data_IF_242030742162
#
_entry.id   IF_242030742162
#
_cell.length_a   1.000
_cell.length_b   1.000
_cell.length_c   1.000
_cell.angle_alpha   90.00
_cell.angle_beta   90.00
_cell.angle_gamma   90.00
#
_symmetry.space_group_name_H-M   'P 1'
#
loop_
_entity.id
_entity.type
_entity.pdbx_description
1 polymer ?
#
# COMPACT_ATOMS: atom_id res chain seq x y z
N UNK A 1 20.85 1.31 -8.02
CA UNK A 1 21.67 0.97 -6.99
C UNK A 1 21.18 -0.43 -6.43
N UNK A 2 21.72 -1.59 -6.17
CA UNK A 2 20.79 -2.61 -5.39
C UNK A 2 20.27 -2.47 -4.18
N UNK A 3 19.27 -3.18 -3.27
CA UNK A 3 18.82 -3.00 -2.13
C UNK A 3 19.77 -3.13 -0.98
N UNK A 4 20.64 -4.29 -1.02
CA UNK A 4 21.67 -4.43 0.04
C UNK A 4 23.19 -3.31 0.19
N UNK A 5 23.27 -2.75 -0.93
CA UNK A 5 24.72 -1.96 -0.88
C UNK A 5 23.77 -0.64 -0.73
N UNK A 6 22.66 -0.52 -0.75
CA UNK A 6 21.63 0.90 -0.85
C UNK A 6 21.71 0.70 0.97
N UNK A 7 21.16 -0.47 2.07
CA UNK A 7 21.23 -0.65 3.17
C UNK A 7 22.32 -0.62 3.69
N UNK A 8 23.68 -1.16 2.85
CA UNK A 8 24.46 -1.53 3.66
C UNK A 8 25.43 0.03 3.75
N UNK A 9 24.97 0.76 2.71
CA UNK A 9 25.90 2.67 2.84
C UNK A 9 25.15 2.75 4.36
N UNK A 10 23.84 2.75 4.08
CA UNK A 10 23.05 3.83 5.02
C UNK A 10 23.49 3.11 6.75
N UNK A 11 23.82 2.24 6.73
CA UNK A 11 24.40 1.31 7.84
C UNK A 11 25.45 2.22 8.72
N UNK A 12 26.31 3.08 7.95
CA UNK A 12 27.65 3.61 7.61
C UNK A 12 27.25 5.03 8.05
N UNK A 13 26.12 5.52 7.51
CA UNK A 13 25.69 6.85 7.72
C UNK A 13 25.12 7.34 8.94
N UNK A 14 25.11 7.72 9.78
CA UNK A 14 24.56 8.17 10.83
C UNK A 14 23.57 9.68 10.39
N UNK A 15 22.53 9.21 9.27
CA UNK A 15 21.50 9.89 8.95
C UNK A 15 20.27 9.23 8.48
N UNK A 16 19.61 9.62 9.79
CA UNK A 16 17.90 8.58 9.48
C UNK A 16 17.36 8.97 7.80
N UNK A 17 17.45 7.69 7.68
CA UNK A 17 16.55 7.47 5.90
C UNK A 17 14.90 7.07 6.57
N UNK A 18 14.16 7.59 5.99
CA UNK A 18 12.48 7.09 6.55
C UNK A 18 12.31 5.75 5.52
N UNK A 19 13.02 5.99 3.79
CA UNK A 19 12.55 5.25 3.03
C UNK A 19 13.69 5.05 1.84
N UNK A 20 13.64 3.78 1.83
CA UNK A 20 14.43 3.59 -0.05
C UNK A 20 13.05 3.33 -1.10
N UNK A 21 13.09 4.20 -1.86
CA UNK A 21 11.98 4.06 -2.87
C UNK A 21 12.46 3.18 -4.12
N UNK A 22 11.96 2.42 -4.50
CA UNK A 22 12.21 1.66 -5.17
C UNK A 22 11.42 2.16 -6.79
N UNK A 23 11.91 2.44 -8.00
CA UNK A 23 11.19 2.87 -9.16
C UNK A 23 12.00 1.76 -10.46
N UNK A 24 11.41 1.69 -11.78
CA UNK A 24 11.86 1.48 -12.88
C UNK A 24 11.52 -0.48 -12.93
N UNK A 25 11.95 -0.93 -14.39
CA UNK A 25 11.26 -2.40 -14.49
C UNK A 25 10.26 -2.41 -14.42
N UNK A 26 8.96 -1.68 -14.37
CA UNK A 26 7.76 -1.49 -14.66
C UNK A 26 7.18 -1.87 -13.08
N UNK A 27 7.95 -1.74 -11.99
CA UNK A 27 7.41 -1.76 -10.77
C UNK A 27 7.94 -0.27 -9.78
N UNK A 28 7.46 -0.23 -8.88
CA UNK A 28 7.44 0.78 -8.14
C UNK A 28 7.02 0.89 -6.25
N UNK A 29 8.16 1.26 -5.57
CA UNK A 29 7.56 0.52 -3.65
C UNK A 29 8.66 1.43 -3.43
N UNK A 30 8.95 0.67 -1.98
CA UNK A 30 9.64 0.92 -1.25
C UNK A 30 10.37 -0.05 0.23
N UNK A 31 10.69 0.36 1.02
CA UNK A 31 11.58 -0.57 2.06
C UNK A 31 11.41 0.59 2.78
N UNK A 32 10.72 0.39 3.86
CA UNK A 32 11.11 1.71 5.69
C UNK A 32 12.28 0.72 6.43
N UNK A 33 13.27 1.36 6.56
CA UNK A 33 14.57 0.62 6.95
C UNK A 33 14.07 0.48 8.81
N UNK A 34 14.69 -0.74 8.88
CA UNK A 34 14.28 -1.39 10.38
C UNK A 34 15.76 -1.34 11.08
N UNK A 35 15.62 -0.40 12.49
CA UNK A 35 16.79 -1.01 13.47
C UNK A 35 16.97 -2.41 13.70
N UNK A 36 18.13 -2.78 13.98
CA UNK A 36 18.44 -4.17 14.35
C UNK A 36 18.33 -5.29 12.96
N UNK A 37 17.63 -4.69 12.19
CA UNK A 37 18.00 -5.61 11.07
C UNK A 37 19.14 -5.31 9.77
N UNK A 38 19.44 -7.00 9.95
CA UNK A 38 20.67 -6.30 8.80
C UNK A 38 20.42 -5.89 7.56
N UNK A 39 21.36 -5.10 6.94
CA UNK A 39 20.94 -4.88 5.06
C UNK A 39 20.85 -6.25 4.20
N UNK A 40 21.79 -7.34 4.32
CA UNK A 40 21.50 -8.46 3.49
C UNK A 40 19.65 -8.41 3.88
N UNK A 41 19.11 -9.03 5.44
CA UNK A 41 17.95 -9.39 5.23
C UNK A 41 17.01 -8.77 4.96
N UNK A 42 17.43 -7.64 4.92
CA UNK A 42 15.97 -6.41 4.46
C UNK A 42 15.99 -6.34 3.07
N UNK A 43 17.44 -6.71 2.83
CA UNK A 43 17.34 -6.27 0.81
C UNK A 43 16.88 -7.99 0.25
N UNK A 44 17.24 -8.98 1.20
CA UNK A 44 16.88 -10.55 0.69
C UNK A 44 15.27 -10.45 0.43
N UNK A 45 14.54 -10.05 1.35
CA UNK A 45 12.81 -9.70 1.83
C UNK A 45 12.70 -9.17 0.81
N UNK A 46 13.16 -7.94 0.31
CA UNK A 46 13.11 -6.74 -0.55
C UNK A 46 12.51 -7.76 -2.17
N UNK A 47 13.57 -8.35 -2.69
CA UNK A 47 14.17 -8.97 -3.04
C UNK A 47 12.98 -9.81 -3.79
N UNK A 48 12.74 -10.70 -2.50
CA UNK A 48 12.07 -12.01 -2.68
C UNK A 48 10.37 -11.22 -2.74
N UNK A 49 9.88 -10.21 -2.26
CA UNK A 49 8.85 -9.72 -2.27
C UNK A 49 8.20 -9.35 -3.74
N UNK A 50 9.05 -8.74 -4.61
CA UNK A 50 9.02 -8.25 -6.12
C UNK A 50 8.98 -9.23 -6.54
N UNK A 51 10.00 -10.05 -6.54
CA UNK A 51 9.79 -11.44 -7.41
C UNK A 51 9.00 -11.92 -7.36
N UNK A 52 8.49 -12.42 -6.24
CA UNK A 52 6.86 -13.47 -6.24
C UNK A 52 5.80 -12.62 -6.98
N UNK A 53 5.76 -11.23 -6.73
CA UNK A 53 4.87 -10.39 -7.36
C UNK A 53 4.68 -9.80 -8.72
N UNK A 54 6.06 -9.75 -8.80
CA UNK A 54 6.38 -8.99 -10.13
C UNK A 54 7.26 -9.90 -11.25
N UNK A 55 7.62 -10.97 -10.73
CA UNK A 55 8.80 -11.43 -11.47
C UNK A 55 9.72 -10.25 -11.65
N UNK A 56 10.05 -9.54 -10.47
CA UNK A 56 11.65 -8.49 -10.81
C UNK A 56 12.17 -8.57 -9.67
N UNK A 57 13.69 -7.49 -9.73
CA UNK A 57 14.40 -7.01 -8.75
C UNK A 57 13.91 -5.91 -8.47
N UNK A 58 14.12 -5.02 -6.98
CA UNK A 58 13.62 -4.13 -6.63
C UNK A 58 15.06 -2.93 -7.21
N UNK A 59 14.95 -2.04 -8.18
CA UNK A 59 16.21 -1.29 -7.60
C UNK A 59 15.56 0.02 -7.02
N UNK A 60 16.89 0.10 -6.34
CA UNK A 60 16.82 2.03 -5.48
C UNK A 60 17.26 2.79 -6.58
N UNK A 61 16.13 3.69 -6.11
CA UNK A 61 16.23 5.04 -7.18
C UNK A 61 16.33 6.45 -6.24
N UNK A 62 15.67 6.34 -5.05
CA UNK A 62 15.61 7.43 -4.00
C UNK A 62 15.89 7.16 -2.87
N UNK A 63 16.09 8.04 -1.76
CA UNK A 63 15.89 7.57 -0.74
C UNK A 63 15.14 8.89 -0.10
N UNK A 64 14.56 8.67 1.09
CA UNK A 64 13.36 9.73 1.42
C UNK A 64 14.03 10.18 3.02
N UNK A 65 14.00 11.36 3.21
CA UNK A 65 14.70 11.55 4.93
C UNK A 65 13.46 12.82 5.13
N UNK A 66 13.70 12.68 6.63
CA UNK A 66 13.00 13.71 7.37
C UNK A 66 13.65 15.39 6.58
N UNK A 67 12.23 15.74 6.92
CA UNK A 67 12.29 17.40 6.50
C UNK A 67 13.54 18.87 7.67
N UNK A 68 13.55 18.10 8.42
CA UNK A 68 14.35 18.50 9.32
C UNK A 68 16.11 18.06 9.09
N UNK A 69 16.38 17.54 7.97
CA UNK A 69 17.49 16.60 7.07
C UNK A 69 18.45 17.66 6.64
N UNK A 70 19.84 18.13 6.99
CA UNK A 70 20.56 19.44 6.55
C UNK A 70 21.24 19.34 5.30
N UNK A 71 20.69 20.26 4.78
CA UNK A 71 21.07 20.34 3.01
C UNK A 71 22.76 19.83 2.88
N UNK A 72 23.91 19.58 4.14
CA UNK A 72 24.98 19.22 3.64
C UNK A 72 24.70 17.25 4.12
N UNK A 73 23.74 16.92 5.01
CA UNK A 73 23.32 15.40 5.31
C UNK A 73 22.59 15.28 3.85
N UNK A 74 22.23 15.98 3.51
CA UNK A 74 21.39 15.47 1.85
C UNK A 74 22.51 15.63 0.42
N UNK A 75 23.55 16.57 0.40
CA UNK A 75 24.85 16.59 -0.30
C UNK A 75 25.48 14.83 -0.28
N UNK A 76 25.70 15.00 0.77
CA UNK A 76 26.83 13.60 1.90
C UNK A 76 25.81 12.28 1.19
N UNK A 77 24.42 11.94 1.39
CA UNK A 77 23.16 10.92 0.62
C UNK A 77 23.66 11.15 -0.30
N UNK A 78 23.62 12.02 -1.51
CA UNK A 78 23.26 12.15 -3.18
C UNK A 78 24.75 11.52 -3.31
N UNK A 79 25.97 12.17 -2.75
CA UNK A 79 27.33 11.58 -3.27
C UNK A 79 27.45 10.20 -3.07
N UNK A 80 27.04 9.28 -1.81
CA UNK A 80 26.68 7.95 -1.91
C UNK A 80 26.15 7.20 -2.76
N UNK A 81 24.66 7.97 -3.49
CA UNK A 81 24.03 7.47 -3.91
C UNK A 81 24.52 7.11 -5.70
N UNK A 82 25.29 8.33 -6.23
CA UNK A 82 25.83 8.37 -7.38
C UNK A 82 27.08 7.73 -7.68
N UNK A 83 28.13 7.25 -6.44
CA UNK A 83 28.86 5.99 -6.51
C UNK A 83 28.29 4.59 -6.65
N UNK A 84 27.41 4.44 -6.36
CA UNK A 84 26.97 2.86 -6.79
C UNK A 84 26.80 3.24 -8.24
N UNK A 85 27.09 1.60 -9.01
CA UNK A 85 26.77 1.67 -10.61
C UNK A 85 25.86 1.77 -10.88
N UNK A 86 25.27 2.30 -12.22
CA UNK A 86 23.83 2.34 -13.01
C UNK A 86 23.34 0.77 -12.49
N UNK A 87 21.78 0.61 -12.58
CA UNK A 87 20.62 -0.08 -12.34
C UNK A 87 20.94 -1.18 -14.25
N UNK A 88 20.59 -2.54 -13.49
CA UNK A 88 21.17 -3.68 -14.25
C UNK A 88 19.76 -3.06 -15.49
N UNK A 89 19.13 -3.08 -16.35
CA UNK A 89 18.09 -3.32 -17.03
C UNK A 89 18.22 -4.88 -17.21
N UNK A 90 16.91 -5.11 -16.71
CA UNK A 90 16.16 -6.36 -17.56
C UNK A 90 15.18 -6.30 -18.42
N UNK A 91 15.00 -6.77 -19.66
CA UNK A 91 14.05 -6.48 -20.48
C UNK A 91 12.70 -7.39 -19.55
N UNK A 92 11.84 -6.86 -19.91
CA UNK A 92 10.70 -7.07 -19.16
C UNK A 92 10.29 -7.63 -19.74
N UNK A 93 9.90 -9.01 -18.36
CA UNK A 93 8.51 -10.17 -19.06
C UNK A 93 6.93 -9.12 -18.35
N UNK A 94 5.72 -9.71 -19.21
CA UNK A 94 4.88 -9.65 -19.31
C UNK A 94 3.98 -9.07 -17.56
N UNK A 95 3.51 -7.92 -17.23
CA UNK A 95 2.43 -7.76 -16.78
C UNK A 95 1.20 -9.03 -15.68
N UNK A 96 1.59 -9.62 -14.70
CA UNK A 96 0.95 -10.83 -14.51
C UNK A 96 -0.51 -10.45 -14.18
N UNK A 97 -1.13 -10.55 -15.67
CA UNK A 97 -2.67 -10.41 -15.77
C UNK A 97 -3.51 -11.67 -15.06
N UNK A 98 -3.74 -11.91 -13.88
CA UNK A 98 -4.35 -12.84 -13.24
C UNK A 98 -6.34 -11.79 -13.75
N UNK A 99 -6.51 -12.38 -14.89
CA UNK A 99 -7.91 -12.44 -14.99
C UNK A 99 -9.07 -12.81 -14.05
N UNK A 100 -9.53 -11.85 -13.12
CA UNK A 100 -10.77 -11.67 -12.42
C UNK A 100 -11.82 -12.87 -12.98
N UNK A 101 -12.02 -14.28 -12.49
CA UNK A 101 -12.57 -15.28 -12.99
C UNK A 101 -14.15 -14.72 -12.80
N UNK A 102 -14.89 -13.94 -13.38
CA UNK A 102 -15.97 -13.45 -13.31
C UNK A 102 -17.40 -14.64 -13.61
N UNK A 103 -16.82 -15.62 -14.29
CA UNK A 103 -17.33 -16.84 -14.23
C UNK A 103 -18.05 -17.33 -12.89
N UNK A 104 -17.94 -17.05 -11.67
CA UNK A 104 -18.12 -17.55 -10.49
C UNK A 104 -19.49 -16.77 -9.50
N UNK A 105 -19.55 -15.48 -10.68
CA UNK A 105 -20.76 -14.76 -9.99
C UNK A 105 -21.79 -15.12 -10.78
N UNK A 106 -22.26 -16.41 -11.42
CA UNK A 106 -23.46 -16.46 -12.09
C UNK A 106 -24.29 -17.26 -11.89
N UNK A 107 -24.56 -17.19 -10.07
CA UNK A 107 -25.81 -17.64 -9.51
C UNK A 107 -26.47 -16.54 -9.07
N UNK A 108 -27.32 -15.98 -9.94
CA UNK A 108 -28.24 -15.49 -9.40
C UNK A 108 -28.29 -14.06 -8.58
N UNK A 109 -27.44 -13.27 -8.40
CA UNK A 109 -27.85 -12.28 -7.84
C UNK A 109 -28.62 -11.03 -8.70
N UNK A 110 -29.90 -10.94 -7.69
CA UNK A 110 -30.99 -10.24 -8.07
C UNK A 110 -30.45 -8.71 -8.19
N UNK A 111 -30.36 -7.38 -9.13
CA UNK A 111 -29.87 -5.96 -8.65
C UNK A 111 -30.62 -5.31 -7.66
N UNK A 112 -30.11 -4.89 -6.41
CA UNK A 112 -30.98 -3.61 -6.03
C UNK A 112 -29.49 -2.62 -5.97
N UNK A 113 -29.90 -1.40 -6.47
CA UNK A 113 -28.83 -0.37 -6.64
C UNK A 113 -27.27 0.29 -6.38
N UNK A 114 -26.59 -0.70 -6.23
CA UNK A 114 -25.51 -0.51 -5.83
C UNK A 114 -24.08 -0.12 -6.95
N UNK A 115 -24.66 0.71 -7.70
CA UNK A 115 -23.42 1.36 -8.09
C UNK A 115 -21.84 1.56 -7.36
N UNK A 116 -20.95 1.52 -7.87
CA UNK A 116 -19.68 1.78 -7.22
C UNK A 116 -19.34 3.22 -8.25
N UNK A 117 -19.10 4.01 -7.74
CA UNK A 117 -18.72 5.67 -8.09
C UNK A 117 -17.80 5.15 -9.45
N UNK A 118 -18.16 5.48 -11.41
CA UNK A 118 -17.49 5.56 -11.93
C UNK A 118 -16.06 5.23 -11.88
N UNK A 119 -15.84 6.61 -10.95
CA UNK A 119 -14.38 7.16 -10.96
C UNK A 119 -13.35 6.39 -10.19
N UNK A 120 -14.06 5.37 -9.46
CA UNK A 120 -13.16 4.46 -8.94
C UNK A 120 -13.49 2.83 -9.61
N UNK A 121 -11.92 2.08 -9.16
CA UNK A 121 -11.94 0.68 -9.66
C UNK A 121 -13.04 -0.11 -10.03
N UNK A 122 -13.67 -0.44 -10.84
CA UNK A 122 -14.39 -1.00 -11.32
C UNK A 122 -14.83 -2.61 -10.28
N UNK A 123 -13.42 -2.94 -10.09
CA UNK A 123 -13.31 -4.88 -9.68
C UNK A 123 -12.03 -4.48 -9.02
N UNK A 124 -12.28 -4.66 -7.39
CA UNK A 124 -11.18 -4.43 -6.65
C UNK A 124 -11.26 -6.37 -5.56
N UNK A 125 -9.94 -6.77 -5.27
CA UNK A 125 -9.60 -7.74 -4.51
C UNK A 125 -8.72 -7.03 -3.48
N UNK A 126 -8.69 -7.70 -2.19
CA UNK A 126 -7.76 -7.90 -1.12
C UNK A 126 -7.87 -9.26 -0.64
N UNK A 127 -6.77 -9.22 -0.45
CA UNK A 127 -5.88 -10.70 0.64
C UNK A 127 -4.86 -10.17 1.85
N UNK A 128 -5.50 -10.98 2.61
CA UNK A 128 -4.45 -10.81 3.97
C UNK A 128 -4.16 -12.05 4.32
N UNK A 129 -3.20 -12.01 4.44
CA UNK A 129 -2.33 -13.36 5.36
C UNK A 129 -0.67 -13.23 5.46
N UNK A 130 -0.39 -14.50 5.53
CA UNK A 130 1.24 -14.65 6.75
C UNK A 130 2.28 -14.67 5.43
N UNK A 131 3.09 -14.10 5.45
CA UNK A 131 4.35 -14.52 4.86
C UNK A 131 5.48 -14.99 5.82
N UNK A 132 6.20 -16.01 5.15
CA UNK A 132 7.47 -16.65 6.14
C UNK A 132 8.59 -17.06 4.92
N UNK A 133 9.78 -16.16 5.22
CA UNK A 133 10.93 -15.81 4.72
C UNK A 133 12.05 -16.67 5.56
N UNK A 134 12.82 -17.82 5.06
CA UNK A 134 14.13 -18.54 5.07
C UNK A 134 15.00 -18.19 4.77
N UNK A 135 16.51 -18.18 5.30
CA UNK A 135 16.47 -18.68 6.67
C UNK A 135 16.01 -17.82 8.10
N UNK A 136 15.53 -16.26 7.65
CA UNK A 136 14.83 -15.13 8.61
C UNK A 136 13.95 -15.55 9.87
N UNK A 137 12.87 -16.67 9.40
CA UNK A 137 11.94 -17.24 9.95
C UNK A 137 11.13 -15.39 10.39
N UNK A 138 11.24 -14.40 9.78
CA UNK A 138 10.50 -13.81 10.08
C UNK A 138 9.42 -13.73 9.37
N UNK A 139 8.17 -13.95 10.18
CA UNK A 139 6.98 -14.56 10.09
C UNK A 139 6.33 -12.65 9.66
N UNK A 140 5.59 -12.15 8.31
CA UNK A 140 4.98 -11.08 8.20
C UNK A 140 4.11 -10.82 7.70
N UNK A 141 3.01 -10.07 7.51
CA UNK A 141 1.75 -9.85 7.41
C UNK A 141 1.65 -9.08 6.47
N UNK A 142 1.21 -9.66 4.96
CA UNK A 142 0.78 -9.39 4.01
C UNK A 142 -0.42 -8.75 3.53
N UNK A 143 -0.50 -7.89 2.81
CA UNK A 143 -2.12 -7.34 1.96
C UNK A 143 -1.39 -7.48 0.66
N UNK A 144 -2.05 -7.53 -0.32
CA UNK A 144 -2.15 -7.63 -1.82
C UNK A 144 -3.59 -6.83 -2.32
N UNK A 145 -3.26 -5.76 -3.05
CA UNK A 145 -4.76 -5.41 -3.65
C UNK A 145 -4.76 -5.51 -4.98
N UNK A 146 -5.88 -6.00 -5.57
CA UNK A 146 -5.49 -6.36 -6.92
C UNK A 146 -6.44 -5.41 -7.48
N UNK A 147 -6.73 -4.26 -8.68
CA UNK A 147 -7.53 -4.06 -9.11
C UNK A 147 -7.57 -3.34 -10.09
N UNK A 148 -8.83 -3.40 -10.83
CA UNK A 148 -9.29 -2.42 -12.70
C UNK A 148 -9.93 -1.16 -12.61
N UNK A 149 -9.69 -0.77 -14.20
CA UNK A 149 -11.05 0.02 -14.62
C UNK A 149 -11.73 -0.65 -15.46
N UNK A 150 -12.06 -1.36 -15.72
CA UNK A 150 -13.71 -2.43 -16.90
C UNK A 150 -14.05 -1.50 -17.30
N UNK A 151 -13.79 -0.91 -18.74
CA UNK A 151 -14.31 -0.14 -20.05
C UNK A 151 -15.46 -0.55 -19.88
N UNK A 152 -16.10 -1.70 -19.35
CA UNK A 152 -17.39 -2.42 -19.14
C UNK A 152 -18.26 -1.87 -18.63
N UNK A 153 -18.13 -1.09 -17.61
CA UNK A 153 -18.80 -0.37 -16.30
C UNK A 153 -18.46 0.82 -16.53
N UNK A 154 -18.28 1.58 -17.70
CA UNK A 154 -17.54 3.04 -17.32
C UNK A 154 -17.26 3.42 -16.57
N UNK A 155 -15.99 3.02 -15.90
CA UNK A 155 -15.32 3.07 -15.09
C UNK A 155 -14.11 3.50 -15.54
N UNK A 156 -13.74 5.05 -15.32
CA UNK A 156 -12.44 5.47 -16.17
C UNK A 156 -11.32 6.44 -15.26
N UNK A 157 -10.21 5.35 -15.38
CA UNK A 157 -9.35 6.30 -14.49
C UNK A 157 -9.00 7.67 -14.94
N UNK A 158 -9.39 8.19 -16.19
CA UNK A 158 -8.79 9.40 -17.42
C UNK A 158 -9.59 10.56 -16.47
N UNK A 159 -10.63 9.90 -15.39
CA UNK A 159 -11.64 11.23 -15.22
C UNK A 159 -11.52 11.77 -13.98
N UNK A 160 -10.14 11.07 -13.23
CA UNK A 160 -9.62 11.87 -12.26
C UNK A 160 -8.79 12.95 -12.23
N UNK A 161 -8.85 14.32 -11.84
CA UNK A 161 -8.44 15.45 -11.90
C UNK A 161 -7.13 15.57 -11.70
N UNK A 162 -6.18 15.71 -11.98
CA UNK A 162 -4.67 16.21 -12.37
C UNK A 162 -3.95 16.58 -10.91
N UNK A 163 -4.70 17.01 -9.76
CA UNK A 163 -4.53 17.61 -8.36
C UNK A 163 -5.21 16.61 -7.58
N UNK A 164 -5.19 15.71 -7.84
CA UNK A 164 -6.16 14.71 -7.10
C UNK A 164 -5.50 13.37 -7.62
N UNK A 165 -5.61 12.54 -6.00
CA UNK A 165 -5.01 11.03 -5.85
C UNK A 165 -6.56 10.30 -5.66
N UNK A 166 -6.12 8.79 -5.63
CA UNK A 166 -6.63 7.68 -4.70
C UNK A 166 -6.15 6.58 -3.99
N UNK A 167 -6.43 6.73 -2.74
CA UNK A 167 -6.03 5.73 -1.92
C UNK A 167 -6.57 4.32 -1.71
N UNK A 168 -5.91 3.39 -1.60
CA UNK A 168 -6.45 2.35 -1.49
C UNK A 168 -6.10 1.51 -0.54
N UNK A 169 -6.71 1.08 0.55
CA UNK A 169 -5.97 0.00 1.61
C UNK A 169 -7.36 -0.67 2.66
N UNK A 170 -6.60 -1.14 3.52
CA UNK A 170 -6.94 -2.51 4.67
C UNK A 170 -6.34 -1.12 5.90
N UNK A 171 -7.71 -0.99 6.84
CA UNK A 171 -7.96 -0.06 7.54
C UNK A 171 -7.90 -1.56 8.76
N UNK A 172 -7.32 -1.83 10.25
CA UNK A 172 -7.33 -2.52 10.84
C UNK A 172 -7.71 -2.11 12.28
N UNK A 173 -8.90 -2.51 13.24
CA UNK A 173 -9.66 -1.67 14.55
C UNK A 173 -8.89 -2.50 15.41
N UNK A 174 -8.44 -2.19 16.57
CA UNK A 174 -8.62 -2.98 18.02
C UNK A 174 -9.24 -2.42 18.90
N UNK A 175 -10.84 -3.05 19.74
CA UNK A 175 -11.62 -2.20 20.08
C UNK A 175 -11.17 -1.97 21.45
N UNK A 176 -9.83 -2.72 22.26
CA UNK A 176 -9.10 -2.73 23.12
C UNK A 176 -8.56 -0.80 23.66
N UNK A 177 -8.73 -0.36 22.73
CA UNK A 177 -7.60 0.98 22.31
C UNK A 177 -8.49 1.82 22.53
N UNK A 178 -8.23 3.09 22.84
CA UNK A 178 -9.19 4.23 22.65
C UNK A 178 -9.78 4.62 21.48
N UNK A 179 -10.67 4.73 21.12
CA UNK A 179 -10.98 5.48 19.56
C UNK A 179 -11.53 7.14 19.32
N UNK A 180 -11.66 7.32 20.68
CA UNK A 180 -11.93 9.11 20.47
C UNK A 180 -10.59 9.73 20.69
N UNK A 181 -9.38 8.69 21.28
CA UNK A 181 -8.08 9.31 21.16
C UNK A 181 -7.29 9.25 19.72
N UNK A 182 -6.64 10.31 19.46
CA UNK A 182 -6.10 10.63 17.74
C UNK A 182 -4.38 10.32 18.05
N UNK A 183 -3.55 9.86 17.32
CA UNK A 183 -1.82 9.67 17.10
C UNK A 183 -1.69 11.46 17.38
N UNK A 184 -0.52 11.74 18.05
CA UNK A 184 0.31 10.92 18.26
C UNK A 184 -0.03 10.88 19.80
N UNK A 185 -1.23 11.07 20.88
CA UNK A 185 -1.92 11.03 22.05
C UNK A 185 -2.33 10.43 22.89
N UNK A 186 -1.87 9.04 21.97
CA UNK A 186 -2.49 7.61 22.21
C UNK A 186 -1.93 7.34 23.95
N UNK A 187 -2.78 6.94 25.18
CA UNK A 187 -3.00 7.35 26.41
C UNK A 187 -1.31 6.31 27.03
N UNK A 188 -0.45 6.73 27.83
CA UNK A 188 0.81 6.18 28.54
C UNK A 188 -0.27 4.67 29.63
N UNK A 189 0.36 3.25 28.78
CA UNK A 189 0.00 2.28 29.65
C UNK A 189 -1.23 1.60 28.68
N UNK A 190 -1.40 1.98 27.69
CA UNK A 190 -2.23 1.34 26.70
C UNK A 190 -1.39 0.73 25.16
N UNK A 191 0.19 0.86 25.63
CA UNK A 191 1.02 0.58 25.28
C UNK A 191 1.16 1.43 23.54
N UNK A 192 2.13 1.75 22.93
CA UNK A 192 2.62 2.05 21.57
C UNK A 192 1.87 1.29 21.05
N UNK A 193 0.65 1.40 20.69
CA UNK A 193 -0.46 0.68 19.93
C UNK A 193 0.02 0.15 18.71
N UNK A 194 0.88 0.78 18.16
CA UNK A 194 1.01 0.29 16.86
C UNK A 194 1.34 -1.49 16.60
N UNK A 195 1.52 -2.05 17.68
CA UNK A 195 1.69 -3.49 17.74
C UNK A 195 0.22 -3.95 17.85
N UNK A 196 -0.71 -3.64 18.56
CA UNK A 196 -2.23 -3.82 18.96
C UNK A 196 -2.92 -4.35 18.19
N UNK A 197 -2.43 -4.90 17.15
CA UNK A 197 -3.08 -5.03 15.48
C UNK A 197 -2.51 -6.64 15.47
N UNK A 198 -3.33 -7.08 13.77
CA UNK A 198 -2.94 -8.13 13.48
C UNK A 198 -1.41 -7.82 12.73
N UNK A 199 -0.72 -6.51 12.17
CA UNK A 199 0.13 -5.95 11.78
C UNK A 199 0.37 -5.01 12.39
N UNK A 200 2.16 -4.72 12.71
CA UNK A 200 2.75 -3.43 12.87
C UNK A 200 2.18 -2.33 11.43
N UNK A 201 2.49 -1.11 12.37
CA UNK A 201 2.42 -0.13 11.44
C UNK A 201 3.44 0.35 10.56
N UNK A 202 3.01 1.23 9.36
CA UNK A 202 4.16 1.50 8.24
C UNK A 202 5.29 1.93 9.08
N UNK A 203 4.62 2.81 10.72
CA UNK A 203 6.09 3.47 11.23
C UNK A 203 6.89 2.15 11.79
N UNK A 204 6.80 0.93 11.57
CA UNK A 204 7.74 -0.35 12.37
C UNK A 204 8.57 -0.79 11.53
N UNK A 205 8.24 -0.24 10.20
CA UNK A 205 9.18 -1.48 8.87
C UNK A 205 8.16 -2.00 8.25
N UNK A 206 8.68 -2.13 7.12
CA UNK A 206 7.80 -2.29 5.84
C UNK A 206 8.44 -2.56 4.47
N UNK A 207 7.56 -3.20 3.25
CA UNK A 207 7.56 -3.28 2.14
C UNK A 207 6.55 -3.13 1.86
N UNK A 208 6.47 -2.19 0.74
CA UNK A 208 5.61 -1.97 -0.53
C UNK A 208 5.73 -2.00 -1.89
N UNK A 209 4.63 -2.10 -2.81
CA UNK A 209 5.10 -2.08 -3.87
C UNK A 209 3.82 -1.86 -4.90
N UNK A 210 3.65 -1.40 -6.38
CA UNK A 210 2.62 -1.64 -7.32
C UNK A 210 3.19 -1.81 -8.68
N UNK A 211 2.74 -2.20 -9.48
CA UNK A 211 2.66 -2.54 -10.96
C UNK A 211 2.33 -1.68 -11.69
N UNK A 212 2.20 -0.19 -11.24
CA UNK A 212 1.28 0.94 -11.32
C UNK A 212 2.75 1.69 -12.34
N UNK A 213 2.57 2.56 -13.39
CA UNK A 213 3.50 3.53 -13.88
C UNK A 213 4.31 4.60 -13.28
N UNK A 214 5.10 4.79 -12.88
CA UNK A 214 6.04 5.68 -11.97
C UNK A 214 5.50 6.63 -12.06
N UNK A 215 4.57 7.39 -13.22
CA UNK A 215 4.36 8.86 -13.75
C UNK A 215 2.91 8.65 -13.00
N UNK A 216 2.37 7.83 -12.23
CA UNK A 216 1.26 7.72 -10.98
C UNK A 216 1.54 8.31 -10.46
N UNK A 217 2.62 8.63 -9.79
CA UNK A 217 3.23 8.64 -8.49
C UNK A 217 2.54 7.78 -7.04
N UNK A 218 2.91 6.71 -7.46
CA UNK A 218 2.53 5.44 -5.87
C UNK A 218 2.89 6.25 -4.73
N UNK A 219 2.75 5.97 -3.98
CA UNK A 219 3.36 5.89 -2.37
C UNK A 219 2.34 5.22 -1.14
N UNK A 220 3.41 4.64 -0.28
CA UNK A 220 2.69 4.03 0.84
C UNK A 220 1.74 5.44 1.47
N UNK A 221 1.03 4.85 2.47
CA UNK A 221 0.49 6.45 3.19
C UNK A 221 0.60 5.72 4.45
N UNK A 222 1.82 6.46 4.99
CA UNK A 222 2.63 5.63 6.17
C UNK A 222 2.44 7.22 7.36
N UNK A 223 1.56 8.08 6.77
CA UNK A 223 1.13 9.23 7.84
C UNK A 223 0.15 8.59 8.83
N UNK A 224 0.55 8.21 9.88
CA UNK A 224 -0.26 7.72 11.00
C UNK A 224 -1.20 8.46 11.50
N UNK A 225 -0.85 10.28 11.87
CA UNK A 225 -0.75 10.73 12.53
C UNK A 225 -2.17 11.56 12.71
N UNK A 226 -2.94 11.61 12.16
CA UNK A 226 -4.34 11.89 12.12
C UNK A 226 -5.21 10.51 12.81
N UNK A 227 -4.77 9.51 12.67
CA UNK A 227 -5.44 7.92 12.75
C UNK A 227 -6.05 7.49 14.26
N UNK A 228 -7.25 7.46 14.62
CA UNK A 228 -7.81 6.88 15.81
C UNK A 228 -6.50 5.40 16.39
N UNK A 229 -6.16 5.78 17.83
CA UNK A 229 -5.35 4.73 18.36
C UNK A 229 -5.72 3.39 18.57
N UNK A 230 -6.81 3.55 18.32
CA UNK A 230 -7.55 2.16 17.71
C UNK A 230 -7.63 1.94 16.10
N UNK A 231 -7.35 2.78 15.46
CA UNK A 231 -6.81 1.89 14.00
C UNK A 231 -5.59 2.00 13.54
N UNK A 232 -5.61 1.38 12.92
CA UNK A 232 -4.06 0.83 11.77
C UNK A 232 -4.21 1.28 10.13
N UNK A 233 -4.20 1.84 9.75
CA UNK A 233 -4.45 1.74 7.84
C UNK A 233 -3.03 1.21 7.48
N UNK A 234 -3.31 0.33 6.46
CA UNK A 234 -2.29 0.02 5.43
C UNK A 234 -2.91 0.49 4.03
N UNK A 235 -2.73 2.01 3.68
CA UNK A 235 -3.17 2.05 2.47
C UNK A 235 -2.02 2.71 1.93
N UNK A 236 -2.04 2.38 0.03
CA UNK A 236 -1.24 2.31 -0.88
C UNK A 236 -2.14 3.85 -1.82
N UNK A 237 -1.64 5.12 -2.09
CA UNK A 237 -2.08 5.84 -2.51
C UNK A 237 -1.11 5.72 -4.24
N UNK A 238 -2.03 6.51 -4.89
CA UNK A 238 -1.69 6.85 -6.55
C UNK A 238 -2.13 8.28 -6.55
N UNK A 239 -0.99 8.53 -6.64
CA UNK A 239 -1.16 10.49 -6.69
C UNK A 239 -1.67 10.93 -8.16
N UNK A 240 -1.28 10.27 -8.60
CA UNK A 240 -2.05 10.26 -10.59
C UNK A 240 -3.27 9.56 -11.05
N UNK A 241 -4.10 9.06 -10.70
CA UNK A 241 -5.00 7.80 -11.13
C UNK A 241 -5.09 8.07 -12.15
N UNK A 242 -5.14 9.18 -12.81
CA UNK A 242 -5.37 9.81 -14.41
C UNK A 242 -4.33 9.15 -15.74
N UNK A 243 -3.49 8.72 -14.90
CA UNK A 243 -2.43 7.66 -15.51
C UNK A 243 -2.60 6.86 -15.65
N UNK A 244 -3.37 5.84 -15.38
CA UNK A 244 -3.51 4.87 -14.96
C UNK A 244 -3.96 4.13 -16.54
N UNK A 245 -3.78 2.78 -17.33
CA UNK A 245 -4.21 2.83 -18.08
C UNK A 245 -5.51 1.87 -18.14
N UNK A 246 -6.88 2.44 -18.89
CA UNK A 246 -8.38 1.19 -18.83
C UNK A 246 -7.97 0.36 -19.11
N UNK A 247 -8.90 -0.84 -18.35
CA UNK A 247 -8.29 -2.33 -18.69
C UNK A 247 -7.26 -3.53 -18.18
N UNK A 248 -6.38 -2.45 -17.32
CA UNK A 248 -5.25 -3.09 -17.21
C UNK A 248 -5.44 -3.53 -15.60
N UNK A 249 -5.12 -4.95 -14.96
CA UNK A 249 -5.18 -5.25 -13.77
C UNK A 249 -3.50 -4.87 -13.37
N UNK A 250 -3.72 -3.64 -12.15
CA UNK A 250 -3.02 -3.70 -11.07
C UNK A 250 -3.03 -4.27 -9.82
N UNK A 251 -1.65 -4.38 -9.90
CA UNK A 251 -1.30 -5.02 -8.22
C UNK A 251 -0.76 -4.02 -7.01
N UNK A 252 -1.04 -3.73 -5.71
CA UNK A 252 -0.57 -2.65 -4.97
C UNK A 252 -0.30 -3.70 -3.62
N UNK A 253 0.72 -3.87 -2.59
CA UNK A 253 0.99 -4.81 -2.01
C UNK A 253 1.69 -4.04 -1.14
N UNK A 254 1.39 -4.42 0.30
CA UNK A 254 2.40 -4.03 1.35
C UNK A 254 2.61 -5.59 2.36
N UNK A 255 3.81 -5.36 2.81
CA UNK A 255 4.29 -6.27 4.23
C UNK A 255 4.37 -5.65 5.55
N UNK A 256 4.03 -5.86 6.20
CA UNK A 256 4.12 -5.28 7.51
C UNK A 256 5.22 -6.22 8.68
N UNK A 257 5.06 -5.88 9.96
CA UNK A 257 5.63 -6.82 10.72
C UNK A 257 4.57 -7.08 11.69
N UNK A 258 4.40 -8.60 12.09
CA UNK A 258 3.32 -9.06 12.68
C UNK A 258 2.71 -8.24 13.61
N UNK A 259 2.14 -7.50 14.33
CA UNK A 259 1.27 -7.23 15.54
C UNK A 259 1.28 -8.40 16.45
N UNK A 260 0.52 -8.19 17.54
CA UNK A 260 0.63 -8.89 19.01
C UNK A 260 -0.68 -9.82 19.09
N UNK A 261 -1.74 -9.01 17.93
CA UNK A 261 -3.21 -9.39 17.59
C UNK A 261 -2.91 -10.68 17.07
N UNK A 262 -3.93 -11.73 16.91
CA UNK A 262 -3.78 -13.29 15.95
C UNK A 262 -5.01 -12.78 14.86
N UNK A 263 -5.74 -11.65 14.84
CA UNK A 263 -7.03 -11.40 14.08
C UNK A 263 -7.18 -10.11 14.66
N UNK A 264 -7.93 -8.54 13.81
CA UNK A 264 -8.14 -7.69 13.53
C UNK A 264 -9.08 -7.36 12.96
N UNK A 265 -10.50 -6.56 14.04
CA UNK A 265 -11.73 -6.23 13.21
C UNK A 265 -11.40 -5.62 11.73
N UNK A 266 -12.02 -5.60 10.62
CA UNK A 266 -11.20 -4.89 9.33
C UNK A 266 -12.02 -4.04 8.57
N UNK A 267 -11.57 -2.50 7.52
CA UNK A 267 -12.91 -2.34 6.79
C UNK A 267 -11.80 -2.69 5.66
N UNK A 268 -12.42 -1.87 4.23
CA UNK A 268 -11.27 -1.62 3.02
C UNK A 268 -12.32 -0.70 2.26
N UNK A 269 -11.58 0.31 1.71
CA UNK A 269 -11.81 1.39 1.20
C UNK A 269 -11.14 2.23 0.00
N UNK A 270 -11.36 2.63 -0.84
CA UNK A 270 -11.08 3.40 -2.13
C UNK A 270 -11.33 4.73 -1.82
N UNK A 271 -10.64 5.69 -1.59
CA UNK A 271 -10.77 6.96 -0.95
C UNK A 271 -9.86 7.83 -2.16
N UNK A 272 -10.80 9.16 -2.18
CA UNK A 272 -10.04 10.37 -3.22
C UNK A 272 -9.31 11.35 -1.86
N UNK A 273 -8.11 11.63 -2.65
CA UNK A 273 -7.24 12.65 -1.29
C UNK A 273 -6.53 13.70 -2.21
N UNK A 274 -6.99 14.97 -2.09
CA UNK A 274 -6.48 15.59 -2.33
C UNK A 274 -5.03 16.01 -2.76
N UNK A 275 -4.21 16.00 -3.59
CA UNK A 275 -2.70 16.62 -3.17
C UNK A 275 -2.43 18.33 -3.04
N UNK A 276 -2.27 18.52 -1.52
CA UNK A 276 -2.46 19.60 -1.09
C UNK A 276 -0.99 20.14 -1.32
N UNK A 277 -0.18 19.70 -1.77
CA UNK A 277 1.22 20.03 -2.27
C UNK A 277 1.66 20.94 -3.53
N UNK A 278 0.72 20.38 -4.29
CA UNK A 278 0.93 20.83 -5.41
C UNK A 278 1.18 22.25 -5.68
N UNK A 279 0.74 23.24 -5.30
CA UNK A 279 0.93 24.86 -5.45
C UNK A 279 2.45 25.12 -4.66
N UNK A 280 3.23 24.17 -3.78
CA UNK A 280 4.64 24.14 -3.40
C UNK A 280 5.28 23.45 -4.78
N UNK A 281 4.31 22.48 -5.89
CA UNK A 281 5.70 22.11 -7.01
C UNK A 281 5.87 20.79 -6.50
N UNK A 282 5.01 19.91 -5.88
CA UNK A 282 5.42 18.38 -4.92
C UNK A 282 4.50 17.92 -5.15
N UNK A 283 5.56 16.56 -5.92
CA UNK A 283 4.55 15.69 -6.35
C UNK A 283 3.85 14.75 -5.23
N UNK A 284 2.69 14.14 -5.42
CA UNK A 284 2.10 13.36 -4.28
C UNK A 284 3.08 12.23 -3.49
N UNK A 285 2.27 12.44 -2.38
CA UNK A 285 3.22 11.65 -1.26
C UNK A 285 2.41 11.51 -0.38
N UNK A 286 2.55 10.82 0.66
CA UNK A 286 2.01 10.72 1.96
C UNK A 286 1.43 12.04 2.79
N UNK A 287 2.54 12.90 2.96
CA UNK A 287 2.86 14.02 3.59
C UNK A 287 2.34 14.89 2.77
N UNK A 288 1.13 14.46 1.61
CA UNK A 288 0.89 15.67 0.79
C UNK A 288 -0.29 15.42 0.17
N UNK A 289 -1.40 14.17 1.03
CA UNK A 289 -2.23 13.45 0.54
C UNK A 289 -3.01 13.92 1.04
N UNK A 290 -4.61 14.58 1.17
CA UNK A 290 -5.26 14.57 1.91
C UNK A 290 -5.17 15.51 3.09
N UNK A 291 -4.38 16.43 3.45
CA UNK A 291 -3.94 17.31 4.18
C UNK A 291 -4.98 18.52 4.32
N UNK A 292 -5.72 19.03 3.41
CA UNK A 292 -6.54 20.01 3.20
C UNK A 292 -8.28 19.21 3.14
N UNK A 293 -8.74 19.46 4.43
CA UNK A 293 -10.28 19.11 4.91
C UNK A 293 -11.11 20.32 4.34
N UNK A 294 -10.51 21.46 3.89
CA UNK A 294 -11.59 22.32 3.30
C UNK A 294 -11.97 22.13 1.88
N UNK A 295 -10.85 20.85 1.38
CA UNK A 295 -11.43 20.85 -0.23
C UNK A 295 -12.38 19.85 -0.61
N UNK A 296 -13.57 20.05 -0.47
CA UNK A 296 -14.16 19.26 -1.26
C UNK A 296 -14.21 18.48 -2.45
N UNK A 297 -14.61 17.01 -2.53
CA UNK A 297 -14.69 16.47 -4.04
C UNK A 297 -15.01 16.95 -4.97
N UNK A 298 -14.61 16.91 -5.89
CA UNK A 298 -14.88 17.65 -7.45
C UNK A 298 -16.59 17.36 -7.29
N UNK A 299 -17.42 18.13 -7.83
CA UNK A 299 -18.86 17.26 -8.81
C UNK A 299 -18.84 15.90 -9.24
N UNK A 300 -19.73 15.52 -8.88
CA UNK A 300 -19.91 14.63 -9.43
C UNK A 300 -18.85 12.93 -9.01
N UNK A 301 -18.35 12.93 -7.57
CA UNK A 301 -17.23 12.29 -6.85
C UNK A 301 -17.83 11.85 -5.73
N UNK A 302 -18.00 10.30 -5.05
CA UNK A 302 -18.46 10.53 -3.63
C UNK A 302 -17.61 10.22 -2.70
N UNK A 303 -16.54 10.94 -2.85
CA UNK A 303 -14.97 11.02 -1.99
C UNK A 303 -14.58 9.94 -1.28
N UNK A 304 -15.60 8.97 -1.25
CA UNK A 304 -14.83 7.71 -1.20
C UNK A 304 -15.76 6.41 -1.43
N UNK A 305 -15.54 5.21 -1.62
CA UNK A 305 -16.05 3.88 -2.01
C UNK A 305 -15.83 2.94 -0.95
N UNK A 306 -16.69 2.93 0.37
CA UNK A 306 -16.71 1.32 1.34
C UNK A 306 -16.29 0.56 0.67
N UNK A 307 -15.62 -0.35 0.69
CA UNK A 307 -15.62 -2.12 0.02
C UNK A 307 -16.18 -3.23 1.00
N UNK A 308 -15.35 -2.98 1.93
CA UNK A 308 -15.45 -3.77 3.11
C UNK A 308 -16.00 -2.83 4.40
N UNK A 309 -17.08 -2.58 4.93
CA UNK A 309 -17.61 -2.30 5.87
C UNK A 309 -17.31 -3.07 7.53
N UNK A 310 -16.67 -2.22 8.23
CA UNK A 310 -16.32 -2.48 9.79
C UNK A 310 -17.02 -3.23 10.79
N UNK A 311 -18.29 -2.68 10.08
CA UNK A 311 -19.43 -3.38 11.17
C UNK A 311 -20.05 -4.66 10.88
N UNK A 312 -20.05 -5.44 9.36
CA UNK A 312 -19.68 -6.45 9.00
C UNK A 312 -19.19 -7.39 9.62
N UNK A 313 -18.59 -7.33 10.73
CA UNK A 313 -16.96 -7.99 11.47
C UNK A 313 -16.21 -8.71 10.72
N UNK A 314 -15.84 -8.21 9.88
CA UNK A 314 -14.53 -9.04 8.76
C UNK A 314 -13.70 -8.33 9.85
N UNK A 315 -12.66 -9.64 9.43
CA UNK A 315 -11.92 -9.64 10.26
C UNK A 315 -10.13 -10.70 9.46
N UNK A 316 -9.13 -9.61 9.21
CA UNK A 316 -7.92 -10.07 9.34
C UNK A 316 -7.18 -11.14 9.80
N UNK A 317 -6.53 -12.23 8.85
CA UNK A 317 -6.61 -12.51 7.49
C UNK A 317 -7.93 -12.82 6.94
N UNK A 318 -8.12 -12.15 5.50
CA UNK A 318 -9.34 -12.93 4.62
C UNK A 318 -8.79 -12.32 3.19
N UNK A 319 -9.98 -12.63 2.55
CA UNK A 319 -9.86 -12.28 1.03
C UNK A 319 -11.15 -11.80 1.25
N UNK A 320 -10.82 -11.19 -0.17
CA UNK A 320 -12.50 -10.44 -0.95
C UNK A 320 -12.38 -9.69 -2.12
N UNK A 321 -13.52 -9.46 -2.05
CA UNK A 321 -14.08 -9.19 -3.50
C UNK A 321 -14.94 -8.60 -3.84
N UNK A 322 -14.91 -7.17 -4.27
CA UNK A 322 -16.10 -6.19 -4.60
C UNK A 322 -16.02 -6.10 -6.16
N UNK A 323 -17.58 -5.51 -6.35
CA UNK A 323 -16.90 -5.41 -8.08
C UNK A 323 -18.36 -4.69 -8.82
N UNK A 324 -18.50 -3.50 -9.54
CA UNK A 324 -19.15 -2.92 -10.15
C UNK A 324 -20.56 -4.19 -10.12
N UNK A 325 -21.74 -3.86 -9.83
CA UNK A 325 -23.19 -4.42 -9.77
C UNK A 325 -22.93 -5.28 -8.55
N UNK A 326 -22.03 -5.47 -7.44
CA UNK A 326 -22.42 -6.63 -6.38
C UNK A 326 -23.23 -5.30 -5.24
N UNK A 327 -23.83 -6.58 -4.74
CA UNK A 327 -24.52 -5.74 -3.79
C UNK A 327 -23.54 -6.04 -2.66
N UNK A 328 -22.80 -6.90 -2.30
CA UNK A 328 -22.29 -6.97 -1.14
C UNK A 328 -21.04 -7.84 -2.19
N UNK A 329 -19.30 -6.64 -1.01
CA UNK A 329 -18.21 -7.65 -1.21
C UNK A 329 -18.11 -9.00 -0.84
N UNK A 330 -17.68 -10.08 -1.70
CA UNK A 330 -17.66 -11.48 -1.88
C UNK A 330 -16.58 -11.96 -0.39
N UNK A 331 -16.77 -12.64 0.33
CA UNK A 331 -15.73 -13.00 1.73
C UNK A 331 -15.33 -14.28 1.49
N UNK A 332 -13.92 -14.49 1.18
CA UNK A 332 -13.50 -15.96 1.03
C UNK A 332 -12.63 -16.29 2.33
N UNK A 333 -13.24 -17.37 3.50
CA UNK A 333 -12.32 -18.13 4.22
C UNK A 333 -10.75 -18.03 4.12
N UNK A 334 -9.95 -17.48 4.82
CA UNK A 334 -8.74 -17.95 4.20
C UNK A 334 -8.25 -19.56 4.41
N UNK A 335 -7.37 -20.41 3.19
CA UNK A 335 -7.41 -21.39 2.85
C UNK A 335 -8.38 -22.27 1.47
N UNK A 336 -9.52 -21.19 1.50
CA UNK A 336 -10.10 -21.58 0.45
C UNK A 336 -10.26 -20.91 -0.64
N UNK A 337 -10.48 -21.44 -2.09
CA UNK A 337 -10.73 -21.17 -3.16
C UNK A 337 -9.50 -19.80 -3.48
N UNK A 338 -8.61 -20.51 -3.35
CA UNK A 338 -7.43 -19.35 -3.94
C UNK A 338 -7.05 -18.12 -2.84
N UNK A 339 -7.63 -18.07 -1.71
CA UNK A 339 -7.64 -17.43 -0.24
C UNK A 339 -5.98 -17.68 0.37
N UNK A 340 -5.41 -17.18 0.42
CA UNK A 340 -3.49 -18.08 1.04
C UNK A 340 -3.79 -17.59 2.72
N UNK A 341 -3.27 -18.57 3.80
CA UNK A 341 -3.54 -18.65 5.11
C UNK A 341 -1.98 -17.96 5.06
N UNK A 342 -0.86 -18.77 4.78
CA UNK A 342 0.29 -18.73 5.10
C UNK A 342 1.39 -19.07 3.28
N UNK A 343 2.02 -18.32 3.27
CA UNK A 343 3.30 -18.11 2.00
C UNK A 343 4.51 -18.37 2.54
N UNK A 344 4.74 -19.78 2.20
CA UNK A 344 6.47 -19.86 2.71
C UNK A 344 7.52 -19.23 1.53
N UNK A 345 8.63 -18.98 1.39
CA UNK A 345 9.40 -18.79 0.94
C UNK A 345 10.88 -19.31 0.71
#
# INVERSE_FOLDING_TARGET
MGVEDALSILEKIDIQVLELRFSGNGVVGGIIPMDGVTAKDQANWAELAFQRRFNRRPVVSALVVRASTSSTEIERLQGVMTAASPAVTTTAPAVVSRRFSVERARDTVQPLDGSIDEHYPSIWEGDTYRTVYPPVQAELRAYDYWFVYESAYSAQPSTFPSDWGMELGITTWNDDLPGWVVRPFCPPGFGDSDWDFWSGTYEMGGIWGANVPESSAPYADYNIASDGCDENGVEIGIGFPHQLAQDTLYLAFAELYPGNESSSRMAASVSMKSNDCNNLGLSPQTDCMGLNTDRDPPAGFDGSALLVNSSRNWTVPACFLMGEGFTNPIRYAPGVSGCPTVVYY
#
